data_IF_260601799541
#
_entry.id   IF_260601799541
#
_cell.length_a   1.000
_cell.length_b   1.000
_cell.length_c   1.000
_cell.angle_alpha   90.00
_cell.angle_beta   90.00
_cell.angle_gamma   90.00
#
_symmetry.space_group_name_H-M   'P 1'
#
loop_
_entity.id
_entity.type
_entity.pdbx_description
1 polymer ?
#
# COMPACT_ATOMS: atom_id res chain seq x y z
N UNK A 1 17.62 0.20 -9.73
CA UNK A 1 16.41 0.30 -9.98
C UNK A 1 15.68 1.45 -8.96
N UNK A 2 14.29 1.99 -9.04
CA UNK A 2 14.21 3.10 -8.15
C UNK A 2 13.12 2.25 -7.19
N UNK A 3 12.71 3.58 -6.49
CA UNK A 3 12.01 2.73 -4.87
C UNK A 3 10.39 3.23 -5.24
N UNK A 4 9.79 2.44 -4.98
CA UNK A 4 8.21 3.33 -5.23
C UNK A 4 7.59 2.60 -4.17
N UNK A 5 6.26 3.43 -3.31
CA UNK A 5 5.50 3.23 -2.26
C UNK A 5 4.32 3.05 -3.14
N UNK A 6 3.70 1.86 -2.51
CA UNK A 6 2.45 1.26 -2.84
C UNK A 6 1.61 1.77 -1.70
N UNK A 7 0.82 2.37 -1.76
CA UNK A 7 -0.59 2.94 -0.96
C UNK A 7 -1.80 2.05 -0.97
N UNK A 8 -2.23 1.35 -0.06
CA UNK A 8 -3.17 0.54 -0.27
C UNK A 8 -4.79 1.22 0.45
N UNK A 9 -5.50 1.28 0.08
CA UNK A 9 -6.58 2.50 0.55
C UNK A 9 -8.07 0.92 0.94
N UNK A 10 -8.79 1.20 1.50
CA UNK A 10 -10.16 0.19 1.92
C UNK A 10 -9.77 -0.85 3.03
N UNK A 11 -10.62 -1.00 3.88
CA UNK A 11 -10.93 -1.46 5.04
C UNK A 11 -11.69 -2.44 4.83
N UNK A 12 -10.93 -3.87 5.17
CA UNK A 12 -12.35 -5.16 5.38
C UNK A 12 -11.57 -5.87 6.78
N UNK A 13 -12.68 -6.36 6.97
CA UNK A 13 -12.24 -7.75 8.07
C UNK A 13 -11.04 -8.71 7.78
N UNK A 14 -9.91 -8.87 8.09
CA UNK A 14 -9.06 -9.87 7.75
C UNK A 14 -9.95 -11.35 7.58
N UNK A 15 -9.48 -11.74 6.89
CA UNK A 15 -9.64 -13.72 6.75
C UNK A 15 -9.13 -14.11 6.56
N UNK A 16 -8.58 -15.19 6.83
CA UNK A 16 -7.44 -16.43 6.36
C UNK A 16 -7.85 -16.41 5.06
N UNK A 17 -8.19 -16.50 4.13
CA UNK A 17 -8.16 -16.02 2.62
C UNK A 17 -7.33 -14.76 2.67
N UNK A 18 -7.91 -14.17 2.88
CA UNK A 18 -7.50 -12.44 2.64
C UNK A 18 -5.54 -12.53 3.11
N UNK A 19 -5.50 -12.80 4.12
CA UNK A 19 -4.15 -12.93 4.50
C UNK A 19 -3.53 -13.78 3.95
N UNK A 20 -3.72 -14.46 3.22
CA UNK A 20 -3.06 -15.73 2.28
C UNK A 20 -2.94 -15.09 1.04
N UNK A 21 -3.53 -14.69 0.95
CA UNK A 21 -3.36 -13.70 -0.81
C UNK A 21 -2.41 -12.77 -0.75
N UNK A 22 -2.23 -11.80 0.88
CA UNK A 22 -1.38 -11.54 0.52
C UNK A 22 0.07 -11.72 0.47
N UNK A 23 -0.20 -12.96 1.82
CA UNK A 23 1.47 -13.64 1.67
C UNK A 23 2.07 -13.84 0.58
N UNK A 24 1.07 -14.65 -0.64
CA UNK A 24 1.08 -14.97 -2.22
C UNK A 24 1.58 -14.20 -3.05
N UNK A 25 0.98 -13.08 -2.50
CA UNK A 25 1.51 -11.41 -3.24
C UNK A 25 3.15 -11.18 -3.06
N UNK A 26 3.32 -11.22 -1.46
CA UNK A 26 4.55 -10.76 -1.26
C UNK A 26 5.59 -12.05 -1.83
N UNK A 27 5.03 -13.13 -1.42
CA UNK A 27 5.88 -13.96 -2.55
C UNK A 27 6.57 -14.01 -3.64
N UNK A 28 5.64 -13.58 -4.51
CA UNK A 28 5.63 -13.03 -5.85
C UNK A 28 6.75 -12.01 -6.19
N UNK A 29 6.74 -11.03 -5.49
CA UNK A 29 7.08 -9.70 -5.36
C UNK A 29 8.80 -10.06 -5.02
N UNK A 30 9.23 -11.06 -4.46
CA UNK A 30 10.29 -11.90 -4.46
C UNK A 30 11.31 -10.52 -4.10
N UNK A 31 12.56 -10.22 -4.64
CA UNK A 31 13.83 -9.46 -4.23
C UNK A 31 13.49 -8.24 -4.69
N UNK A 32 12.10 -7.69 -5.17
CA UNK A 32 11.77 -6.34 -5.56
C UNK A 32 11.41 -5.65 -4.48
N UNK A 33 11.28 -6.23 -3.04
CA UNK A 33 10.31 -5.71 -1.95
C UNK A 33 11.34 -5.75 -1.17
N UNK A 34 10.99 -3.68 -0.79
CA UNK A 34 12.21 -3.55 -0.19
C UNK A 34 12.48 -3.54 1.81
N UNK A 35 10.45 -2.72 1.75
CA UNK A 35 9.57 -3.38 2.76
C UNK A 35 8.62 -3.36 2.40
N UNK A 36 8.09 -4.58 3.20
CA UNK A 36 6.43 -4.96 3.13
C UNK A 36 5.49 -3.96 3.70
N UNK A 37 5.89 -2.91 4.44
CA UNK A 37 5.02 -1.99 5.29
C UNK A 37 4.31 -2.47 6.11
N UNK A 38 3.50 -2.14 7.44
CA UNK A 38 2.53 -2.25 8.18
C UNK A 38 0.62 -1.93 7.77
N UNK A 39 0.10 -3.01 8.60
CA UNK A 39 -1.16 -2.31 8.32
C UNK A 39 -1.52 -0.52 8.95
N UNK A 40 -2.20 -0.19 9.13
CA UNK A 40 -2.38 1.37 9.42
C UNK A 40 -3.94 1.19 9.74
N UNK A 41 -4.04 1.70 11.22
CA UNK A 41 -5.29 2.09 12.03
C UNK A 41 -6.57 3.32 11.24
N UNK A 42 -6.60 3.80 11.91
CA UNK A 42 -7.13 5.19 12.17
C UNK A 42 -6.88 5.73 12.22
N UNK A 43 -6.54 7.29 11.90
CA UNK A 43 -5.78 8.48 11.70
C UNK A 43 -6.27 9.84 11.93
N UNK A 44 -5.56 10.59 11.37
CA UNK A 44 -6.00 12.04 11.88
C UNK A 44 -5.00 12.94 10.43
N UNK A 45 -6.16 13.53 10.16
CA UNK A 45 -5.41 14.90 9.05
C UNK A 45 -5.32 16.15 10.03
N UNK A 46 -3.88 16.48 9.50
CA UNK A 46 -3.57 17.36 10.56
C UNK A 46 -3.33 19.03 9.16
N UNK A 47 -3.88 20.04 9.15
CA UNK A 47 -3.97 21.03 8.02
C UNK A 47 -3.86 22.11 8.93
N UNK A 48 -3.33 23.35 7.93
CA UNK A 48 -3.44 24.63 8.71
C UNK A 48 -4.96 25.10 9.27
N UNK A 49 -5.98 24.27 8.57
CA UNK A 49 -7.29 25.11 9.25
C UNK A 49 -8.28 24.14 10.21
N UNK A 50 -6.70 22.91 11.03
CA UNK A 50 -7.21 22.51 12.13
C UNK A 50 -6.75 21.01 11.90
N UNK A 51 -7.50 19.88 12.55
CA UNK A 51 -7.51 18.66 12.52
C UNK A 51 -9.25 18.23 12.65
N UNK A 52 -8.88 16.85 11.46
CA UNK A 52 -9.78 15.95 11.03
C UNK A 52 -9.48 14.26 11.42
N UNK A 53 -10.90 14.06 12.30
CA UNK A 53 -10.06 12.41 12.27
C UNK A 53 -10.54 11.45 10.83
N UNK A 54 -9.61 10.06 11.15
CA UNK A 54 -9.86 9.54 9.79
C UNK A 54 -9.89 8.38 10.23
N UNK A 55 -11.31 7.71 10.75
CA UNK A 55 -11.64 6.61 10.42
C UNK A 55 -11.54 5.37 9.60
N UNK A 56 -11.72 4.24 10.07
CA UNK A 56 -11.37 3.21 8.77
C UNK A 56 -12.40 3.14 8.24
N UNK A 57 -12.47 2.81 7.26
CA UNK A 57 -13.43 2.82 5.83
C UNK A 57 -13.36 2.49 4.53
N UNK A 58 -14.22 2.47 3.82
CA UNK A 58 -13.70 1.77 2.15
C UNK A 58 -12.82 2.18 1.47
N UNK A 59 -12.31 3.59 2.22
CA UNK A 59 -11.34 4.38 0.92
C UNK A 59 -10.37 5.02 1.97
N UNK A 60 -9.70 4.51 3.61
CA UNK A 60 -9.04 4.99 4.17
C UNK A 60 -7.37 4.27 4.01
N UNK A 61 -6.80 4.72 4.22
CA UNK A 61 -5.28 4.49 4.01
C UNK A 61 -5.08 3.25 4.53
N UNK A 62 -5.17 2.12 4.45
CA UNK A 62 -4.68 0.85 5.31
C UNK A 62 -3.70 0.45 5.39
N UNK A 63 -2.77 0.42 4.64
CA UNK A 63 -1.31 0.24 4.38
C UNK A 63 -0.46 0.28 3.84
N UNK A 64 0.67 0.33 3.71
CA UNK A 64 1.87 0.32 2.70
C UNK A 64 2.32 -0.64 2.17
N UNK A 65 3.46 -0.75 1.46
CA UNK A 65 4.29 -1.57 0.83
C UNK A 65 5.30 -0.64 -0.12
N UNK A 66 7.37 -0.76 0.11
CA UNK A 66 7.98 -0.07 -0.76
C UNK A 66 8.75 -1.06 -1.40
N UNK A 67 8.42 -1.02 -2.62
CA UNK A 67 8.80 -2.16 -3.61
C UNK A 67 10.10 -1.22 -4.63
N UNK A 68 11.24 -2.02 -5.47
CA UNK A 68 12.03 -1.56 -6.41
C UNK A 68 11.45 -2.22 -7.57
N UNK A 69 11.30 -1.14 -8.39
CA UNK A 69 11.42 -1.42 -9.95
C UNK A 69 11.99 -0.45 -11.01
N UNK A 70 12.42 -0.84 -12.41
CA UNK A 70 12.85 -0.07 -12.96
C UNK A 70 12.15 1.45 -13.15
N UNK A 71 11.00 1.25 -13.75
CA UNK A 71 10.05 2.41 -13.53
C UNK A 71 8.44 2.23 -13.02
N UNK A 72 7.59 3.23 -13.39
CA UNK A 72 6.37 3.55 -13.17
C UNK A 72 5.32 2.49 -13.35
N UNK A 73 5.80 2.05 -14.81
CA UNK A 73 5.32 0.84 -15.35
C UNK A 73 5.01 -0.15 -14.87
N UNK A 74 6.50 -0.46 -14.64
CA UNK A 74 6.53 -1.75 -13.52
C UNK A 74 6.36 -2.15 -12.73
N UNK A 75 6.03 -1.43 -11.40
CA UNK A 75 5.75 -0.71 -10.15
C UNK A 75 4.39 -1.11 -10.26
N UNK A 76 3.13 -0.14 -11.60
CA UNK A 76 1.82 -0.45 -11.65
C UNK A 76 1.43 -2.00 -11.90
N UNK A 77 2.71 -2.70 -12.67
CA UNK A 77 2.37 -4.11 -12.98
C UNK A 77 2.34 -4.79 -11.55
N UNK A 78 3.27 -4.78 -10.62
CA UNK A 78 3.26 -5.11 -9.63
C UNK A 78 2.17 -5.19 -8.85
N UNK A 79 2.10 -3.62 -8.73
CA UNK A 79 0.77 -2.78 -7.57
C UNK A 79 -0.32 -3.70 -8.00
N UNK A 80 -0.78 -3.92 -9.47
CA UNK A 80 -2.41 -4.73 -9.95
C UNK A 80 -2.37 -6.23 -9.56
N UNK A 81 -1.53 -7.01 -9.14
CA UNK A 81 -1.25 -8.10 -8.51
C UNK A 81 -1.90 -8.17 -7.08
N UNK A 82 -1.93 -7.24 -6.56
CA UNK A 82 -2.31 -7.16 -4.90
C UNK A 82 -3.74 -7.26 -4.59
N UNK A 83 -3.90 -7.90 -3.67
CA UNK A 83 -5.34 -7.96 -3.05
C UNK A 83 -5.93 -7.18 -2.90
N UNK A 84 -6.35 -5.86 -3.70
CA UNK A 84 -6.51 -4.69 -3.07
C UNK A 84 -8.08 -4.58 -2.70
N UNK A 85 -8.44 -4.02 -1.40
CA UNK A 85 -9.69 -4.03 -1.45
C UNK A 85 -10.82 -2.65 -2.38
N UNK A 86 -10.02 -1.11 -2.30
CA UNK A 86 -11.00 -0.39 -2.77
C UNK A 86 -9.74 0.15 -3.92
N UNK A 87 -8.66 0.40 -3.86
CA UNK A 87 -7.62 0.95 -4.90
C UNK A 87 -6.16 1.07 -4.04
N UNK A 88 -5.25 1.24 -4.89
CA UNK A 88 -3.86 1.50 -4.48
C UNK A 88 -3.63 2.35 -5.24
N UNK A 89 -1.88 3.06 -4.74
CA UNK A 89 -1.88 4.27 -5.73
C UNK A 89 -0.50 3.99 -5.71
N UNK A 90 0.60 4.56 -6.27
CA UNK A 90 1.80 4.30 -6.55
C UNK A 90 2.55 5.69 -6.57
N UNK A 91 3.48 5.91 -5.92
CA UNK A 91 4.51 7.12 -6.19
C UNK A 91 5.99 6.52 -6.36
N UNK A 92 6.82 7.32 -7.11
CA UNK A 92 8.44 6.93 -7.33
C UNK A 92 8.27 7.80 -5.81
N UNK A 93 9.31 7.20 -5.09
CA UNK A 93 10.02 8.13 -3.69
C UNK A 93 11.35 8.29 -4.22
N UNK A 94 11.45 9.81 -4.25
CA UNK A 94 12.19 10.32 -5.24
C UNK A 94 13.59 10.49 -4.20
N UNK A 95 14.76 10.77 -4.27
CA UNK A 95 15.64 10.94 -3.94
C UNK A 95 15.87 12.41 -3.73
N UNK A 96 16.57 12.76 -2.57
CA UNK A 96 17.19 14.33 -1.97
C UNK A 96 18.21 14.74 -2.61
#
# INVERSE_FOLDING_TARGET
MKKFVIFHYGFETPTQEIMGAWSKWFESIGDKMVDPGSPLGPGKEISRSGTKELPLGTESLTGYTVIRAANIDEAEKIAKNCPMITSVRVYEAMSH
#
